data_IF_926944666353
#
_entry.id   IF_926944666353
#
_cell.length_a   1.000
_cell.length_b   1.000
_cell.length_c   1.000
_cell.angle_alpha   90.00
_cell.angle_beta   90.00
_cell.angle_gamma   90.00
#
_symmetry.space_group_name_H-M   'P 1'
#
loop_
_entity.id
_entity.type
_entity.pdbx_description
1 polymer ?
#
# COMPACT_ATOMS: atom_id res chain seq x y z
N UNK A 1 -13.38 -23.54 1.06
CA UNK A 1 -12.11 -23.30 0.34
C UNK A 1 -12.00 -22.26 -0.99
N UNK A 2 -13.20 -22.53 -1.57
CA UNK A 2 -13.15 -21.40 -2.82
C UNK A 2 -13.20 -19.43 -2.25
N UNK A 3 -14.20 -19.13 -1.76
CA UNK A 3 -13.14 -17.47 -1.22
C UNK A 3 -12.56 -17.65 -0.37
N UNK A 4 -11.48 -18.21 0.32
CA UNK A 4 -10.30 -17.83 0.54
C UNK A 4 -9.17 -17.95 -0.41
N UNK A 5 -10.01 -19.10 -1.74
CA UNK A 5 -8.44 -18.44 -3.03
C UNK A 5 -9.22 -17.43 -3.38
N UNK A 6 -10.09 -16.97 -3.76
CA UNK A 6 -10.31 -15.71 -4.09
C UNK A 6 -9.93 -14.75 -3.50
N UNK A 7 -9.97 -14.53 -2.38
CA UNK A 7 -9.30 -13.28 -1.74
C UNK A 7 -7.68 -13.76 -1.75
N UNK A 8 -7.33 -14.63 -1.70
CA UNK A 8 -5.52 -14.65 -2.05
C UNK A 8 -5.35 -13.81 -3.32
N UNK A 9 -6.04 -14.47 -4.19
CA UNK A 9 -5.98 -13.55 -5.70
C UNK A 9 -6.91 -12.73 -6.42
N UNK A 10 -7.45 -12.12 -5.17
CA UNK A 10 -8.45 -10.24 -5.84
C UNK A 10 -7.95 -9.75 -6.66
N UNK A 11 -6.12 -9.57 -6.92
CA UNK A 11 -5.96 -8.43 -7.79
C UNK A 11 -6.02 -9.47 -9.12
N UNK A 12 -5.58 -10.62 -9.33
CA UNK A 12 -5.46 -11.22 -10.46
C UNK A 12 -6.98 -11.80 -11.45
N UNK A 13 -7.91 -12.15 -10.68
CA UNK A 13 -9.10 -12.61 -10.76
C UNK A 13 -9.93 -11.30 -11.11
N UNK A 14 -9.62 -10.01 -10.53
CA UNK A 14 -9.74 -8.53 -10.78
C UNK A 14 -9.85 -8.51 -12.06
N UNK A 15 -8.77 -7.95 -12.77
CA UNK A 15 -8.06 -8.36 -13.85
C UNK A 15 -8.51 -8.98 -15.26
N UNK A 16 -8.69 -10.47 -14.87
CA UNK A 16 -9.38 -11.58 -15.48
C UNK A 16 -10.41 -11.19 -15.70
N UNK A 17 -11.77 -11.23 -14.96
CA UNK A 17 -12.52 -11.46 -15.07
C UNK A 17 -13.58 -9.86 -15.02
N UNK A 18 -12.76 -8.43 -14.91
CA UNK A 18 -13.59 -6.98 -15.00
C UNK A 18 -12.93 -6.20 -16.23
N UNK A 19 -11.69 -7.20 -16.41
CA UNK A 19 -11.06 -5.64 -17.28
C UNK A 19 -10.14 -4.83 -16.78
N UNK A 20 -10.35 -4.73 -15.69
CA UNK A 20 -9.43 -3.59 -14.35
C UNK A 20 -8.84 -4.18 -13.48
N UNK A 21 -8.08 -3.34 -12.85
CA UNK A 21 -7.03 -3.63 -11.49
C UNK A 21 -8.77 -3.73 -10.11
N UNK A 22 -7.91 -4.67 -9.21
CA UNK A 22 -8.42 -4.43 -7.65
C UNK A 22 -7.71 -3.19 -7.47
N UNK A 23 -8.12 -2.22 -6.99
CA UNK A 23 -7.79 -0.55 -6.14
C UNK A 23 -8.01 -0.55 -4.84
N UNK A 24 -6.76 -0.03 -4.10
CA UNK A 24 -6.72 -0.07 -2.74
C UNK A 24 -6.39 1.73 -1.95
N UNK A 25 -7.56 2.41 -1.81
CA UNK A 25 -6.91 3.77 -1.98
C UNK A 25 -6.15 3.71 0.01
N UNK A 26 -5.22 4.38 -0.06
CA UNK A 26 -4.41 4.33 1.70
C UNK A 26 -4.94 5.85 1.95
N UNK A 27 -5.37 6.24 2.86
CA UNK A 27 -5.01 7.27 3.64
C UNK A 27 -4.53 7.72 4.91
N UNK A 28 -3.47 9.04 5.37
CA UNK A 28 -3.39 9.01 6.64
C UNK A 28 -4.11 10.38 6.75
N UNK A 29 -4.36 10.71 8.05
CA UNK A 29 -5.15 11.77 8.63
C UNK A 29 -5.38 12.26 9.72
N UNK A 30 -5.13 13.25 10.56
CA UNK A 30 -5.76 13.48 11.82
C UNK A 30 -7.06 13.25 12.05
N UNK A 31 -7.14 13.32 13.29
CA UNK A 31 -8.95 12.77 13.96
C UNK A 31 -9.60 14.04 13.05
N UNK A 32 -9.36 14.65 12.87
CA UNK A 32 -10.35 16.17 12.11
C UNK A 32 -10.43 15.77 10.97
N UNK A 33 -9.55 15.14 10.33
CA UNK A 33 -9.44 14.71 9.16
C UNK A 33 -8.72 15.67 7.79
N UNK A 34 -7.87 15.97 8.68
CA UNK A 34 -6.77 16.60 7.76
C UNK A 34 -5.47 15.89 7.69
N UNK A 35 -4.76 16.01 6.27
CA UNK A 35 -3.74 15.75 5.62
C UNK A 35 -2.53 16.23 5.84
N UNK A 36 -2.78 17.71 6.01
CA UNK A 36 -1.66 18.58 6.35
C UNK A 36 -1.81 19.66 7.08
N UNK A 37 -1.09 20.46 7.56
CA UNK A 37 -1.02 21.09 8.28
C UNK A 37 -1.51 22.95 7.41
N UNK A 38 -1.69 23.95 7.72
CA UNK A 38 -2.19 24.99 6.46
C UNK A 38 -1.27 25.51 5.90
N UNK A 39 -0.03 25.34 6.31
CA UNK A 39 1.23 25.64 6.15
C UNK A 39 1.66 24.90 5.24
N UNK A 40 0.90 23.66 4.73
CA UNK A 40 1.54 22.45 3.53
C UNK A 40 2.15 21.27 4.40
N UNK A 41 2.92 21.72 5.63
CA UNK A 41 3.79 20.47 6.15
C UNK A 41 2.42 19.21 6.32
N UNK A 42 3.37 17.99 6.12
CA UNK A 42 2.26 16.46 5.75
C UNK A 42 2.97 15.60 6.50
N UNK A 43 4.32 15.78 7.52
CA UNK A 43 4.74 14.71 8.08
C UNK A 43 4.48 14.31 9.44
N UNK A 44 4.48 12.71 9.19
CA UNK A 44 4.24 12.22 10.58
C UNK A 44 3.04 12.41 10.79
N UNK A 45 2.19 12.61 10.89
CA UNK A 45 0.70 12.35 10.83
C UNK A 45 0.34 10.81 11.49
N UNK A 46 0.42 9.73 10.94
CA UNK A 46 0.42 8.42 11.80
C UNK A 46 1.76 8.18 12.00
N UNK A 47 2.02 7.00 12.62
CA UNK A 47 3.27 6.15 14.05
C UNK A 47 3.87 5.61 13.19
N UNK A 48 5.09 5.08 13.49
CA UNK A 48 5.70 3.63 12.89
C UNK A 48 4.89 2.75 12.24
N UNK A 49 3.95 2.60 13.23
CA UNK A 49 3.26 0.53 13.32
C UNK A 49 2.71 1.13 11.70
N UNK A 50 1.68 2.35 11.55
CA UNK A 50 1.11 2.60 10.23
C UNK A 50 1.81 2.64 9.17
N UNK A 51 2.90 2.71 9.37
CA UNK A 51 4.20 3.26 8.03
C UNK A 51 4.99 1.81 7.39
N UNK A 52 4.96 0.84 8.93
CA UNK A 52 5.27 -0.47 8.61
C UNK A 52 4.25 -1.04 8.12
N UNK A 53 2.91 -0.97 8.52
CA UNK A 53 1.68 -1.34 7.34
C UNK A 53 1.68 -1.36 6.53
N UNK A 54 1.97 0.14 5.66
CA UNK A 54 1.86 0.23 4.16
C UNK A 54 3.36 -0.08 3.53
N UNK A 55 4.06 -0.73 3.96
CA UNK A 55 5.16 -1.36 3.40
C UNK A 55 4.64 -2.57 3.33
N UNK A 56 3.86 -3.06 3.96
CA UNK A 56 3.46 -4.81 3.68
C UNK A 56 2.20 -4.31 3.01
N UNK A 57 1.47 -3.43 2.52
CA UNK A 57 0.55 -3.80 1.29
C UNK A 57 1.39 -2.65 0.28
N UNK A 58 2.19 -2.64 0.14
CA UNK A 58 2.97 -1.73 -1.04
C UNK A 58 3.17 -3.49 -1.68
N UNK A 59 3.95 -4.04 -0.94
CA UNK A 59 4.63 -5.28 -1.04
C UNK A 59 3.85 -6.27 -1.99
N UNK A 60 2.88 -6.05 -1.74
CA UNK A 60 1.28 -7.14 -2.15
C UNK A 60 0.35 -6.25 -3.33
N UNK A 61 1.15 -5.01 -3.98
CA UNK A 61 0.55 -4.53 -4.85
C UNK A 61 1.63 -4.51 -5.95
N UNK A 62 1.10 -5.01 -7.59
CA UNK A 62 2.12 -4.89 -8.43
C UNK A 62 2.33 -3.60 -8.75
N UNK A 63 1.71 -2.23 -8.48
CA UNK A 63 1.57 -0.94 -8.96
C UNK A 63 1.16 -0.15 -8.02
N UNK A 64 2.20 1.24 -7.80
CA UNK A 64 1.58 2.53 -7.05
C UNK A 64 1.88 3.42 -7.33
N UNK A 65 0.11 4.20 -7.32
CA UNK A 65 0.18 5.60 -8.08
C UNK A 65 -0.10 6.53 -7.24
N UNK A 66 1.07 7.84 -7.74
CA UNK A 66 0.86 8.78 -6.81
C UNK A 66 0.17 9.99 -7.33
N UNK A 67 -0.20 11.53 -7.44
CA UNK A 67 -0.36 12.39 -8.03
C UNK A 67 0.91 13.08 -8.00
N UNK A 68 1.11 13.92 -8.98
CA UNK A 68 2.24 14.92 -9.35
C UNK A 68 2.18 15.73 -8.19
N UNK A 69 1.34 16.33 -7.55
CA UNK A 69 1.36 17.20 -6.29
C UNK A 69 2.29 16.67 -5.40
N UNK A 70 2.17 15.51 -5.31
CA UNK A 70 2.71 14.15 -4.09
C UNK A 70 4.55 14.37 -4.68
N UNK A 71 4.05 14.16 -5.70
CA UNK A 71 5.42 13.70 -5.85
C UNK A 71 6.52 15.31 -5.72
N UNK A 72 6.22 16.70 -6.08
CA UNK A 72 6.73 17.47 -5.66
C UNK A 72 7.11 17.90 -4.36
N UNK A 73 5.55 17.78 -3.41
CA UNK A 73 5.71 18.36 -2.29
C UNK A 73 6.44 17.51 -1.46
N UNK A 74 6.62 15.87 -1.65
CA UNK A 74 7.02 15.06 -0.66
C UNK A 74 8.49 14.37 -1.16
N UNK A 75 8.42 14.33 -2.50
CA UNK A 75 9.49 13.52 -3.11
C UNK A 75 9.82 12.18 -2.66
N UNK A 76 8.64 11.26 -2.53
CA UNK A 76 8.27 10.15 -2.34
C UNK A 76 9.11 8.75 -3.29
N UNK A 77 10.62 7.99 -2.61
CA UNK A 77 10.49 6.97 -2.97
C UNK A 77 9.30 6.20 -3.42
N UNK A 78 8.28 5.78 -2.74
CA UNK A 78 7.20 5.23 -2.53
C UNK A 78 7.69 3.64 -3.00
N UNK A 79 8.88 3.61 -3.12
CA UNK A 79 9.35 1.95 -2.99
C UNK A 79 8.79 0.95 -1.51
N UNK A 80 9.01 -0.14 -1.64
CA UNK A 80 9.12 -1.01 -0.31
C UNK A 80 10.19 -1.10 0.46
N UNK A 81 10.02 -0.56 1.76
CA UNK A 81 11.72 -1.07 2.39
C UNK A 81 11.64 -2.01 3.37
N UNK A 82 12.98 -3.16 3.19
CA UNK A 82 12.50 -3.93 3.52
C UNK A 82 13.18 -4.15 5.14
N UNK A 83 13.79 -3.02 5.64
CA UNK A 83 13.69 -2.91 6.68
C UNK A 83 12.56 -2.84 7.62
N UNK A 84 11.68 -2.30 7.17
CA UNK A 84 9.78 -1.98 7.62
C UNK A 84 9.50 -3.61 7.40
N UNK A 85 9.55 -4.51 6.68
CA UNK A 85 9.02 -5.74 6.74
C UNK A 85 9.44 -6.86 7.20
N UNK A 86 8.79 -7.66 7.91
CA UNK A 86 9.16 -8.91 9.22
C UNK A 86 9.65 -9.93 8.02
N UNK A 87 10.18 -11.01 8.33
CA UNK A 87 9.70 -12.21 7.47
C UNK A 87 8.75 -13.06 7.25
N UNK A 88 7.35 -12.30 8.02
CA UNK A 88 6.21 -13.10 7.86
C UNK A 88 5.46 -12.04 7.26
N UNK A 89 6.23 -10.85 6.93
CA UNK A 89 5.30 -9.87 5.78
C UNK A 89 5.25 -10.21 4.19
N UNK A 90 6.71 -11.35 4.29
CA UNK A 90 6.44 -11.81 2.92
C UNK A 90 5.91 -12.90 2.39
N UNK A 91 5.03 -13.38 2.04
CA UNK A 91 4.44 -14.69 1.78
C UNK A 91 5.16 -15.79 1.66
N UNK A 92 5.17 -16.72 1.91
CA UNK A 92 6.51 -17.46 1.14
C UNK A 92 6.01 -17.99 0.01
N UNK A 93 7.20 -17.41 -0.84
CA UNK A 93 7.28 -18.08 -2.05
C UNK A 93 6.35 -19.80 -2.05
N UNK A 94 5.82 -20.13 -2.54
CA UNK A 94 5.40 -21.80 -2.71
C UNK A 94 6.55 -22.04 -3.56
N UNK A 95 6.40 -23.28 -3.16
CA UNK A 95 7.05 -24.88 -3.48
C UNK A 95 7.25 -24.51 -4.69
N UNK A 96 8.19 -23.78 -5.52
CA UNK A 96 8.05 -24.51 -7.08
C UNK A 96 8.05 -26.09 -6.83
N UNK A 97 6.72 -26.50 -7.55
CA UNK A 97 6.99 -27.70 -7.83
C UNK A 97 7.60 -28.22 -8.88
#
# INVERSE_FOLDING_TARGET
MQDAARELNRGFLSRIERGRPWLRLKLAMSLDGRTALADGRSFWITGEAARSDVARWRARSSAILTGAGTMRADNPRLSVRLDRLSHRDVEPRPDPL
#
